data_IF_433333472496
#
_entry.id   IF_433333472496
#
_cell.length_a   1.000
_cell.length_b   1.000
_cell.length_c   1.000
_cell.angle_alpha   90.00
_cell.angle_beta   90.00
_cell.angle_gamma   90.00
#
_symmetry.space_group_name_H-M   'P 1'
#
loop_
_entity.id
_entity.type
_entity.pdbx_description
1 polymer ?
#
# COMPACT_ATOMS: atom_id res chain seq x y z
N UNK A 1 -6.27 -14.14 -19.58
CA UNK A 1 -5.70 -12.47 -20.27
C UNK A 1 -3.90 -12.68 -20.42
N UNK A 2 -3.49 -12.24 -20.89
CA UNK A 2 -1.57 -12.11 -21.38
C UNK A 2 -1.50 -10.80 -20.08
N UNK A 3 -0.27 -11.50 -19.71
CA UNK A 3 0.41 -10.34 -19.01
C UNK A 3 0.63 -8.77 -18.97
N UNK A 4 0.85 -8.43 -20.20
CA UNK A 4 0.70 -7.27 -20.67
C UNK A 4 -0.45 -6.52 -20.27
N UNK A 5 -1.66 -6.77 -20.98
CA UNK A 5 -3.35 -6.56 -20.43
C UNK A 5 -3.25 -6.23 -18.81
N UNK A 6 -2.72 -7.51 -18.04
CA UNK A 6 -3.10 -7.60 -16.97
C UNK A 6 -2.13 -6.54 -15.91
N UNK A 7 -0.97 -6.18 -16.40
CA UNK A 7 -0.15 -4.92 -15.98
C UNK A 7 -0.52 -3.65 -16.22
N UNK A 8 -1.28 -3.67 -17.39
CA UNK A 8 -1.56 -1.78 -17.89
C UNK A 8 -2.98 -1.87 -16.89
N UNK A 9 -4.02 -3.06 -16.87
CA UNK A 9 -5.56 -2.88 -16.17
C UNK A 9 -4.72 -2.97 -14.16
N UNK A 10 -3.71 -3.45 -14.35
CA UNK A 10 -3.53 -3.43 -12.57
C UNK A 10 -2.88 -2.08 -12.48
N UNK A 11 -1.83 -1.17 -13.31
CA UNK A 11 -1.29 0.00 -12.99
C UNK A 11 -2.27 0.90 -12.99
N UNK A 12 -3.09 0.98 -13.61
CA UNK A 12 -4.43 1.81 -14.11
C UNK A 12 -5.29 1.53 -12.61
N UNK A 13 -5.74 0.77 -12.40
CA UNK A 13 -6.67 0.35 -10.71
C UNK A 13 -5.90 1.62 -9.52
N UNK A 14 -4.57 0.62 -9.72
CA UNK A 14 -3.40 1.53 -8.33
C UNK A 14 -3.21 2.97 -8.19
N UNK A 15 -3.38 3.40 -9.81
CA UNK A 15 -2.87 5.15 -10.29
C UNK A 15 -4.55 5.65 -9.94
N UNK A 16 -5.69 4.87 -9.64
CA UNK A 16 -7.14 5.79 -9.95
C UNK A 16 -7.29 5.14 -8.07
N UNK A 17 -6.99 4.64 -7.91
CA UNK A 17 -7.27 4.22 -5.86
C UNK A 17 -6.88 5.00 -5.40
N UNK A 18 -7.43 5.97 -4.60
CA UNK A 18 -7.64 6.71 -3.44
C UNK A 18 -6.98 5.79 -2.08
N UNK A 19 -7.37 4.75 -2.24
CA UNK A 19 -7.60 3.68 -1.29
C UNK A 19 -6.87 2.88 -1.57
N UNK A 20 -6.14 1.69 -0.20
CA UNK A 20 -5.77 0.56 -0.52
C UNK A 20 -5.87 -0.59 0.53
N UNK A 21 -6.07 -2.04 0.25
CA UNK A 21 -6.42 -2.73 1.94
C UNK A 21 -4.63 -3.23 2.04
N UNK A 22 -4.08 -2.79 3.11
CA UNK A 22 -2.56 -3.22 3.56
C UNK A 22 -3.27 -4.24 4.81
N UNK A 23 -2.40 -5.66 4.25
CA UNK A 23 -2.23 -6.22 5.21
C UNK A 23 -1.06 -6.67 5.90
N UNK A 24 -0.92 -7.15 6.88
CA UNK A 24 0.05 -7.27 7.55
C UNK A 24 -0.13 -8.34 9.08
N UNK A 25 1.22 -8.92 9.14
CA UNK A 25 0.84 -10.37 9.98
C UNK A 25 0.87 -9.58 11.13
N UNK A 26 0.00 -10.28 12.44
CA UNK A 26 -0.25 -9.17 13.57
C UNK A 26 0.87 -10.40 14.59
N UNK A 27 1.17 -9.99 16.00
CA UNK A 27 1.73 -10.52 16.94
C UNK A 27 1.11 -11.70 17.20
N UNK A 28 -0.50 -12.29 17.11
CA UNK A 28 -0.81 -12.98 17.46
C UNK A 28 -0.88 -14.57 16.23
N UNK A 29 0.23 -14.11 15.04
CA UNK A 29 0.04 -14.82 13.97
C UNK A 29 -0.80 -14.40 12.45
N UNK A 30 -2.06 -13.86 13.07
CA UNK A 30 -2.82 -13.49 12.44
C UNK A 30 -2.92 -12.29 10.82
N UNK A 31 -3.75 -12.56 10.19
CA UNK A 31 -3.51 -11.37 8.86
C UNK A 31 -4.48 -10.21 9.90
N UNK A 32 -3.49 -8.76 9.31
CA UNK A 32 -4.16 -7.89 10.40
C UNK A 32 -4.93 -7.14 8.94
N UNK A 33 -5.87 -6.57 8.38
CA UNK A 33 -6.14 -5.59 7.05
C UNK A 33 -6.76 -4.09 8.00
N UNK A 34 -5.70 -3.10 7.44
CA UNK A 34 -6.61 -1.72 7.33
C UNK A 34 -6.74 -1.22 6.14
N UNK A 35 -7.57 -0.35 5.58
CA UNK A 35 -7.30 0.53 4.59
C UNK A 35 -6.62 1.95 5.11
N UNK A 36 -5.74 2.15 3.94
CA UNK A 36 -4.54 2.93 3.81
C UNK A 36 -4.65 3.72 2.90
N UNK A 37 -4.55 5.34 3.03
CA UNK A 37 -4.64 6.49 1.94
C UNK A 37 -3.19 5.92 0.93
N UNK A 38 -3.38 5.81 -0.48
CA UNK A 38 -2.85 5.12 -1.38
C UNK A 38 -2.19 6.89 -2.09
N UNK A 39 -0.63 7.15 -1.55
CA UNK A 39 -0.55 8.35 -2.02
C UNK A 39 0.37 8.70 -2.97
N UNK A 40 1.44 7.96 -3.37
CA UNK A 40 2.47 7.95 -4.33
C UNK A 40 2.75 7.06 -5.25
N UNK A 41 2.07 5.35 -5.48
CA UNK A 41 2.67 4.32 -6.33
C UNK A 41 3.66 5.09 -7.36
N UNK A 42 4.43 4.33 -7.05
CA UNK A 42 5.65 4.12 -8.37
C UNK A 42 5.00 2.78 -9.09
N UNK A 43 4.18 2.87 -9.98
CA UNK A 43 3.88 1.93 -10.93
C UNK A 43 3.19 0.77 -9.59
N UNK A 44 3.13 -0.68 -10.06
CA UNK A 44 2.95 -1.66 -9.40
C UNK A 44 4.25 -2.31 -8.52
N UNK A 45 5.13 -1.49 -8.57
CA UNK A 45 6.67 -2.02 -7.63
C UNK A 45 6.46 -1.40 -6.44
N UNK A 46 5.96 -0.11 -6.05
CA UNK A 46 5.98 0.71 -4.57
C UNK A 46 5.09 1.22 -4.75
N UNK A 47 4.41 1.18 -3.44
CA UNK A 47 3.30 1.74 -3.17
C UNK A 47 3.35 2.43 -1.72
N UNK A 48 3.14 3.71 -1.70
CA UNK A 48 3.55 4.40 -0.19
C UNK A 48 2.52 4.61 0.33
N UNK A 49 2.17 4.70 1.81
CA UNK A 49 1.15 4.93 2.15
C UNK A 49 1.74 6.33 3.83
N UNK A 50 1.13 7.00 4.26
CA UNK A 50 0.74 7.75 5.34
C UNK A 50 0.42 6.95 6.45
N UNK A 51 0.98 6.75 7.54
CA UNK A 51 0.45 6.04 8.41
C UNK A 51 0.92 7.10 10.38
N UNK A 52 0.35 6.89 11.33
CA UNK A 52 0.72 7.43 12.63
C UNK A 52 2.00 5.97 12.97
N UNK A 53 2.95 6.66 13.23
CA UNK A 53 4.18 6.16 13.75
C UNK A 53 3.54 5.01 15.38
N UNK A 54 2.74 5.39 16.35
CA UNK A 54 1.59 4.87 17.04
C UNK A 54 1.05 3.10 16.32
N UNK A 55 0.70 3.53 15.24
CA UNK A 55 -0.06 2.60 14.91
C UNK A 55 0.08 0.85 14.77
N UNK A 56 -0.80 -0.02 14.88
CA UNK A 56 -0.29 -1.46 15.34
C UNK A 56 0.32 -2.14 13.93
N UNK A 57 0.40 -0.66 12.54
CA UNK A 57 0.92 -1.25 11.51
C UNK A 57 2.40 -1.17 11.18
N UNK A 58 2.85 -0.33 12.51
CA UNK A 58 4.66 0.20 12.26
C UNK A 58 4.98 -0.92 13.39
N UNK A 59 4.48 -1.53 13.87
CA UNK A 59 4.83 -2.28 15.05
C UNK A 59 4.77 -4.10 14.46
N UNK A 60 3.68 -4.14 13.68
CA UNK A 60 3.39 -5.38 12.67
C UNK A 60 4.78 -5.40 11.69
N UNK A 61 4.83 -4.32 11.05
CA UNK A 61 6.43 -4.41 9.94
C UNK A 61 7.99 -4.07 10.41
N UNK A 62 7.63 -3.66 11.57
CA UNK A 62 9.12 -3.85 12.20
C UNK A 62 9.82 -4.89 12.90
N UNK A 63 8.44 -6.02 13.04
CA UNK A 63 8.71 -7.13 13.26
C UNK A 63 8.83 -7.98 12.77
N UNK A 64 7.90 -8.37 11.33
CA UNK A 64 7.56 -9.29 9.88
C UNK A 64 7.03 -7.75 8.93
N UNK A 65 8.31 -7.76 8.27
CA UNK A 65 8.26 -7.17 7.25
C UNK A 65 7.10 -8.08 6.19
N UNK A 66 6.90 -8.83 5.89
CA UNK A 66 6.15 -9.49 4.93
C UNK A 66 4.60 -8.84 4.97
N UNK A 67 3.76 -8.21 3.48
CA UNK A 67 2.70 -7.60 3.90
C UNK A 67 1.76 -8.47 2.38
N UNK A 68 0.61 -7.67 2.45
CA UNK A 68 -0.27 -7.92 1.15
C UNK A 68 -0.53 -6.58 0.80
N UNK A 69 -1.00 -6.24 -0.35
CA UNK A 69 -2.32 -4.75 -0.57
C UNK A 69 -2.58 -5.44 -1.92
N UNK A 70 -3.90 -4.92 -1.62
CA UNK A 70 -5.26 -5.53 -2.20
C UNK A 70 -6.12 -3.64 -2.76
N UNK A 71 -5.98 -3.85 -4.05
CA UNK A 71 -6.65 -2.67 -4.54
C UNK A 71 -7.89 -3.59 -5.39
N UNK A 72 -8.75 -2.53 -5.29
CA UNK A 72 -10.32 -3.01 -6.01
C UNK A 72 -11.36 -1.80 -6.75
N UNK A 73 -12.00 -2.28 -7.15
CA UNK A 73 -12.97 -1.44 -8.25
C UNK A 73 -14.38 -2.14 -7.75
N UNK A 74 -15.19 -1.43 -7.06
CA UNK A 74 -16.74 -2.22 -6.52
C UNK A 74 -17.03 -2.23 -8.15
N UNK A 75 -17.49 -0.88 -8.86
CA UNK A 75 -18.67 -1.08 -10.17
C UNK A 75 -17.93 -1.88 -11.13
N UNK A 76 -16.53 -1.56 -11.47
CA UNK A 76 -16.06 -2.92 -12.38
C UNK A 76 -15.70 -4.01 -12.27
N UNK A 77 -16.21 -4.53 -10.95
CA UNK A 77 -15.48 -5.44 -9.79
C UNK A 77 -14.54 -6.28 -10.21
N UNK A 78 -13.55 -5.35 -10.58
CA UNK A 78 -11.50 -5.69 -10.90
C UNK A 78 -10.91 -5.82 -9.17
N UNK A 79 -10.26 -6.95 -9.23
CA UNK A 79 -9.31 -6.44 -7.98
C UNK A 79 -7.78 -6.79 -8.56
N UNK A 80 -7.14 -6.21 -7.54
CA UNK A 80 -5.28 -6.50 -7.58
C UNK A 80 -4.41 -6.56 -6.43
N UNK A 81 -4.10 -7.95 -6.03
CA UNK A 81 -3.51 -8.61 -5.24
C UNK A 81 -2.31 -8.15 -5.11
N UNK A 82 -1.53 -7.56 -4.18
CA UNK A 82 0.13 -7.42 -4.39
C UNK A 82 0.70 -8.04 -2.96
N UNK A 83 1.74 -9.06 -3.58
CA UNK A 83 2.27 -9.54 -2.60
C UNK A 83 3.38 -9.38 -2.33
N UNK A 84 4.41 -8.99 -1.27
CA UNK A 84 6.37 -8.59 -0.81
C UNK A 84 6.21 -8.41 0.59
N UNK A 85 7.31 -6.79 0.41
CA UNK A 85 7.26 -6.77 1.83
C UNK A 85 7.39 -4.85 2.11
N UNK A 86 7.00 -4.79 3.60
CA UNK A 86 7.07 -3.29 3.88
C UNK A 86 8.01 -2.97 4.99
N UNK A 87 8.33 -2.18 4.57
CA UNK A 87 9.30 -0.87 5.61
C UNK A 87 8.85 0.59 5.98
N UNK A 88 9.18 0.87 6.89
CA UNK A 88 8.76 1.43 7.97
C UNK A 88 9.40 3.01 7.53
N UNK A 89 9.05 4.46 6.84
CA UNK A 89 10.50 5.16 6.35
C UNK A 89 10.12 6.39 7.59
N UNK A 90 10.89 6.87 8.38
CA UNK A 90 10.48 7.67 9.39
C UNK A 90 12.15 8.95 9.19
N UNK A 91 12.88 9.24 8.46
CA UNK A 91 13.38 10.02 7.62
C UNK A 91 13.12 11.20 7.39
N UNK A 92 13.62 12.31 7.67
CA UNK A 92 13.28 13.59 7.02
C UNK A 92 12.86 13.66 5.59
N UNK A 93 13.64 12.79 4.67
CA UNK A 93 13.63 13.31 3.03
C UNK A 93 12.47 12.54 2.85
N UNK A 94 12.02 11.19 3.07
CA UNK A 94 10.55 10.49 2.57
C UNK A 94 10.01 11.24 3.12
N UNK A 95 9.99 11.61 4.83
CA UNK A 95 8.58 12.33 5.10
C UNK A 95 7.88 13.55 4.61
N UNK A 96 9.40 14.23 4.22
CA UNK A 96 8.90 15.84 3.00
C UNK A 96 8.30 15.19 1.72
N UNK A 97 9.13 14.51 1.02
CA UNK A 97 8.54 13.50 0.08
C UNK A 97 7.13 13.33 -0.07
N UNK A 98 6.82 12.57 0.77
CA UNK A 98 5.25 11.77 0.48
C UNK A 98 4.35 12.87 1.57
N UNK A 99 4.39 13.96 2.16
CA UNK A 99 4.24 15.29 2.42
C UNK A 99 2.36 14.95 1.52
N UNK A 100 1.21 15.46 2.14
CA UNK A 100 0.32 15.97 0.98
C UNK A 100 -0.80 16.36 2.04
N UNK A 101 -0.94 17.92 0.96
CA UNK A 101 -2.12 18.54 1.76
C UNK A 101 -3.12 18.36 2.16
N UNK A 102 -3.28 18.02 3.22
CA UNK A 102 -4.62 17.89 3.88
C UNK A 102 -4.34 16.77 5.31
N UNK A 103 -3.24 16.49 5.35
CA UNK A 103 -2.54 15.51 6.23
C UNK A 103 -2.42 16.20 7.38
N UNK A 104 -2.19 17.53 7.52
CA UNK A 104 -2.42 18.51 9.02
C UNK A 104 -3.55 18.10 9.49
N UNK A 105 -4.20 17.36 9.15
CA UNK A 105 -6.01 17.25 9.46
C UNK A 105 -5.32 15.98 10.44
N UNK A 106 -4.33 14.93 10.16
CA UNK A 106 -4.27 14.02 11.37
C UNK A 106 -2.98 14.16 12.03
N UNK A 107 -2.36 15.23 11.35
CA UNK A 107 -0.96 15.43 12.23
C UNK A 107 -0.23 17.25 12.21
N UNK A 108 -1.12 17.33 13.65
CA UNK A 108 -0.92 18.47 13.53
C UNK A 108 0.21 19.41 13.74
N UNK A 109 1.41 18.73 13.68
CA UNK A 109 2.88 19.45 14.00
C UNK A 109 3.38 19.53 12.52
N UNK A 110 2.32 19.04 11.55
CA UNK A 110 2.95 18.63 9.98
C UNK A 110 4.11 18.17 9.77
N UNK A 111 4.31 18.34 8.44
CA UNK A 111 5.79 16.75 7.99
C UNK A 111 6.70 16.60 9.39
N UNK A 112 6.46 17.34 10.47
CA UNK A 112 7.23 17.26 11.86
C UNK A 112 6.80 16.61 12.48
N UNK A 113 5.39 16.37 12.28
CA UNK A 113 4.86 15.61 13.65
C UNK A 113 5.52 14.13 14.02
N UNK A 114 5.85 13.92 15.28
CA UNK A 114 6.08 12.71 15.41
C UNK A 114 5.60 11.37 15.46
N UNK A 115 4.30 11.83 15.24
CA UNK A 115 3.47 10.62 14.73
C UNK A 115 3.25 10.24 13.46
N UNK A 116 4.15 11.10 12.66
CA UNK A 116 4.23 10.89 11.10
C UNK A 116 4.82 10.04 10.56
N UNK A 117 4.86 8.57 10.09
CA UNK A 117 5.60 7.93 9.41
C UNK A 117 5.32 7.49 7.86
N UNK A 118 5.69 7.26 7.49
CA UNK A 118 5.57 6.93 5.77
C UNK A 118 5.81 5.48 5.86
N UNK A 119 4.75 4.34 4.85
CA UNK A 119 5.29 3.06 5.08
C UNK A 119 5.54 2.87 3.22
N UNK A 120 6.78 2.37 3.04
CA UNK A 120 6.84 1.70 1.51
C UNK A 120 6.80 0.45 1.75
N UNK A 121 5.93 -0.17 0.63
CA UNK A 121 5.66 -1.56 0.41
C UNK A 121 6.45 -1.86 -1.63
N UNK A 122 6.60 -2.50 -1.20
CA UNK A 122 7.38 -3.14 -1.95
C UNK A 122 6.85 -4.61 -3.25
N UNK A 123 6.48 -4.56 -4.19
CA UNK A 123 5.81 -6.07 -4.36
C UNK A 123 6.97 -6.98 -5.02
N UNK A 124 6.11 -8.16 -5.32
CA UNK A 124 7.40 -9.13 -5.97
C UNK A 124 5.92 -9.84 -6.46
N UNK A 125 4.96 -10.12 -6.25
CA UNK A 125 3.90 -10.89 -7.18
C UNK A 125 3.06 -10.18 -7.54
N UNK A 126 2.19 -9.99 -8.10
CA UNK A 126 0.90 -9.43 -8.47
C UNK A 126 -0.29 -10.79 -8.81
N UNK A 127 -1.35 -10.65 -8.69
CA UNK A 127 -2.72 -11.73 -8.81
C UNK A 127 -3.82 -10.32 -9.16
N UNK A 128 -3.99 -10.15 -10.62
CA UNK A 128 -5.47 -9.57 -11.25
C UNK A 128 -6.67 -10.07 -11.10
N UNK A 129 -7.42 -9.87 -10.48
CA UNK A 129 -9.15 -10.28 -11.00
C UNK A 129 -9.62 -9.28 -12.08
N UNK A 130 -10.05 -10.02 -13.08
CA UNK A 130 -10.69 -9.18 -13.74
C UNK A 130 -11.77 -10.17 -15.13
N UNK A 131 -12.58 -9.71 -15.23
CA UNK A 131 -13.87 -10.49 -16.17
C UNK A 131 -14.16 -11.66 -16.07
N UNK A 132 -14.07 -12.66 -14.66
CA UNK A 132 -14.08 -13.49 -13.97
C UNK A 132 -13.05 -14.02 -14.24
N UNK A 133 -11.68 -13.74 -15.04
CA UNK A 133 -9.94 -14.29 -15.03
C UNK A 133 -9.39 -13.68 -14.30
N UNK A 134 -8.66 -14.63 -13.42
CA UNK A 134 -7.57 -14.42 -12.80
C UNK A 134 -5.78 -14.42 -13.34
N UNK A 135 -4.64 -13.37 -13.21
CA UNK A 135 -3.36 -13.48 -13.68
C UNK A 135 -2.68 -13.25 -13.05
N UNK A 136 -1.90 -13.91 -12.43
CA UNK A 136 -0.54 -14.36 -11.68
C UNK A 136 0.71 -14.08 -12.60
N UNK A 137 1.56 -12.86 -12.12
CA UNK A 137 2.96 -12.22 -12.62
C UNK A 137 3.72 -11.77 -11.76
N UNK A 138 4.96 -11.46 -12.07
CA UNK A 138 5.86 -10.81 -10.99
C UNK A 138 6.20 -9.75 -11.36
N UNK A 139 6.51 -8.53 -10.59
CA UNK A 139 6.55 -7.35 -10.24
C UNK A 139 7.94 -6.72 -9.89
#
# INVERSE_FOLDING_TARGET
MDEKEALRIGSELVKSSRFALLSTIGDDGHPWTKMMFNIAPEGLKKIYFSTNTSSKRVTHILKDGRASVYFFDQERFVGLLLVGTARVLQDEESRKRFWVDGFERYYKLGVNDPDYSVIEFVASKANLYYSLSKTDFLV
#
